data_IF_478763804923
#
_entry.id   IF_478763804923
#
_cell.length_a   1.000
_cell.length_b   1.000
_cell.length_c   1.000
_cell.angle_alpha   90.00
_cell.angle_beta   90.00
_cell.angle_gamma   90.00
#
_symmetry.space_group_name_H-M   'P 1'
#
loop_
_entity.id
_entity.type
_entity.pdbx_description
1 polymer ?
#
# COMPACT_ATOMS: atom_id res chain seq x y z
N UNK A 1 -9.38 -13.26 9.31
CA UNK A 1 -7.98 -13.45 8.32
C UNK A 1 -8.01 -13.10 6.77
N UNK A 2 -8.35 -13.97 5.63
CA UNK A 2 -8.35 -13.90 4.44
C UNK A 2 -9.27 -12.34 4.08
N UNK A 3 -10.61 -12.53 4.10
CA UNK A 3 -11.61 -11.47 4.12
C UNK A 3 -10.70 -10.47 4.42
N UNK A 4 -9.96 -10.11 5.41
CA UNK A 4 -9.45 -8.85 6.32
C UNK A 4 -8.21 -8.49 5.09
N UNK A 5 -7.96 -9.50 4.64
CA UNK A 5 -6.63 -9.09 4.00
C UNK A 5 -7.43 -8.37 2.03
N UNK A 6 -8.58 -8.83 1.85
CA UNK A 6 -8.45 -8.67 0.63
C UNK A 6 -9.49 -7.09 0.86
N UNK A 7 -10.37 -6.91 1.81
CA UNK A 7 -11.11 -5.64 2.42
C UNK A 7 -9.66 -4.72 2.39
N UNK A 8 -8.73 -4.92 3.23
CA UNK A 8 -7.38 -4.06 3.14
C UNK A 8 -6.78 -3.57 2.02
N UNK A 9 -6.60 -4.46 1.14
CA UNK A 9 -5.87 -4.77 -0.36
C UNK A 9 -7.35 -2.85 -1.20
N UNK A 10 -8.45 -3.59 -1.13
CA UNK A 10 -9.50 -3.15 -1.88
C UNK A 10 -9.24 -1.90 -0.94
N UNK A 11 -9.03 -1.17 -0.05
CA UNK A 11 -8.97 -0.28 0.81
C UNK A 11 -8.01 0.65 0.36
N UNK A 12 -6.75 0.36 -0.10
CA UNK A 12 -5.50 0.67 -0.05
C UNK A 12 -5.91 0.86 -1.14
N UNK A 13 -6.12 -0.12 -2.64
CA UNK A 13 -6.05 -0.11 -3.81
C UNK A 13 -6.81 1.48 -4.00
N UNK A 14 -8.56 1.85 -3.72
CA UNK A 14 -9.20 3.03 -3.80
C UNK A 14 -8.70 4.24 -3.32
N UNK A 15 -7.95 3.84 -1.93
CA UNK A 15 -7.04 5.25 -1.63
C UNK A 15 -6.00 5.69 -2.85
N UNK A 16 -5.47 5.03 -3.07
CA UNK A 16 -4.14 5.12 -4.30
C UNK A 16 -5.02 5.45 -5.36
N UNK A 17 -6.07 5.05 -5.98
CA UNK A 17 -6.74 5.69 -7.06
C UNK A 17 -7.49 6.88 -7.30
N UNK A 18 -6.97 7.05 -5.98
CA UNK A 18 -7.85 8.74 -5.39
C UNK A 18 -6.28 9.61 -5.86
N UNK A 19 -5.38 8.90 -5.34
CA UNK A 19 -4.26 9.98 -5.24
C UNK A 19 -3.59 10.29 -7.24
N UNK A 20 -4.39 9.09 -8.02
CA UNK A 20 -3.77 9.55 -8.84
C UNK A 20 -4.82 10.25 -9.62
N UNK A 21 -5.90 10.15 -9.32
CA UNK A 21 -7.14 10.59 -9.83
C UNK A 21 -6.97 12.06 -9.45
N UNK A 22 -6.74 12.89 -8.56
CA UNK A 22 -6.23 13.95 -8.35
C UNK A 22 -5.05 14.94 -9.15
N UNK A 23 -4.51 13.69 -9.46
CA UNK A 23 -2.83 14.20 -10.12
C UNK A 23 -3.55 14.12 -11.16
N UNK A 24 -4.07 13.53 -11.92
CA UNK A 24 -4.68 13.37 -13.66
C UNK A 24 -5.55 14.91 -13.68
N UNK A 25 -6.27 15.11 -12.72
CA UNK A 25 -7.08 16.59 -12.63
C UNK A 25 -6.36 17.66 -12.58
N UNK A 26 -5.32 17.74 -11.53
CA UNK A 26 -4.24 19.11 -11.44
C UNK A 26 -3.73 19.26 -13.04
N UNK A 27 -3.01 18.08 -13.45
CA UNK A 27 -2.30 17.95 -14.96
C UNK A 27 -3.52 18.56 -16.03
N UNK A 28 -5.11 17.95 -15.73
CA UNK A 28 -5.78 18.43 -16.82
C UNK A 28 -6.29 20.11 -16.47
N UNK A 29 -5.97 20.48 -15.50
CA UNK A 29 -6.33 22.07 -15.15
C UNK A 29 -5.18 22.91 -15.58
N UNK A 30 -3.86 22.49 -15.77
CA UNK A 30 -2.71 22.80 -16.27
C UNK A 30 -2.48 22.91 -17.64
N UNK A 31 -2.88 21.55 -18.06
CA UNK A 31 -3.06 21.73 -19.60
C UNK A 31 -4.05 23.14 -19.89
N UNK A 32 -5.06 22.87 -19.50
CA UNK A 32 -6.49 23.23 -19.94
C UNK A 32 -6.10 25.41 -20.09
N UNK A 33 -5.58 25.73 -18.65
CA UNK A 33 -4.52 26.78 -18.64
C UNK A 33 -3.58 27.28 -19.80
N UNK A 34 -2.57 26.57 -19.65
CA UNK A 34 -1.88 26.37 -20.78
C UNK A 34 -2.30 26.69 -22.14
N UNK A 35 -3.46 26.15 -22.31
CA UNK A 35 -4.56 26.21 -23.35
C UNK A 35 -5.08 27.50 -24.16
N UNK A 36 -5.49 27.96 -23.11
CA UNK A 36 -6.55 28.96 -22.76
C UNK A 36 -5.46 30.19 -23.21
N UNK A 37 -4.36 30.34 -22.83
CA UNK A 37 -3.51 31.68 -23.23
C UNK A 37 -2.41 31.02 -24.74
N UNK A 38 -2.79 29.99 -25.21
CA UNK A 38 -2.14 29.77 -26.31
C UNK A 38 -0.58 29.40 -26.26
N UNK A 39 -0.30 28.94 -25.19
CA UNK A 39 0.71 28.19 -24.80
C UNK A 39 1.16 26.74 -24.20
N UNK A 40 1.71 25.74 -24.87
CA UNK A 40 2.14 24.69 -24.68
C UNK A 40 2.41 24.42 -22.78
N UNK A 41 1.90 23.64 -21.69
CA UNK A 41 2.51 23.46 -20.90
C UNK A 41 4.36 23.85 -20.62
N UNK A 42 4.62 24.35 -19.94
CA UNK A 42 6.04 24.39 -19.88
C UNK A 42 7.31 23.13 -18.86
N UNK A 43 7.83 22.55 -19.45
CA UNK A 43 8.97 21.42 -19.58
C UNK A 43 8.62 21.50 -18.09
N UNK A 44 9.45 22.03 -17.20
CA UNK A 44 9.66 22.65 -16.40
C UNK A 44 8.62 22.15 -14.97
N UNK A 45 7.01 22.89 -15.59
CA UNK A 45 5.55 22.91 -14.70
C UNK A 45 5.47 21.31 -14.64
N UNK A 46 5.63 20.56 -16.17
CA UNK A 46 5.17 19.06 -16.14
C UNK A 46 6.52 17.97 -15.28
N UNK A 47 7.59 18.09 -15.11
CA UNK A 47 8.77 17.89 -14.19
C UNK A 47 8.07 18.16 -12.82
N UNK A 48 7.83 19.14 -12.51
CA UNK A 48 7.47 19.33 -11.18
C UNK A 48 6.13 18.49 -10.48
N UNK A 49 5.42 18.82 -11.37
CA UNK A 49 3.78 17.70 -10.75
C UNK A 49 4.20 16.27 -11.53
N UNK A 50 5.14 16.14 -11.98
CA UNK A 50 5.52 14.56 -11.89
C UNK A 50 6.18 14.05 -10.52
N UNK A 51 7.13 14.78 -10.45
CA UNK A 51 7.92 15.01 -8.98
C UNK A 51 6.62 14.94 -7.93
N UNK A 52 6.15 15.80 -7.65
CA UNK A 52 4.97 16.02 -6.55
C UNK A 52 3.80 14.56 -6.80
N UNK A 53 3.76 14.07 -7.77
CA UNK A 53 2.79 13.10 -7.72
C UNK A 53 3.64 11.50 -6.99
N UNK A 54 5.25 11.64 -8.10
CA UNK A 54 5.94 10.16 -7.53
C UNK A 54 5.72 10.51 -5.70
N UNK A 55 6.24 11.84 -5.27
CA UNK A 55 6.86 12.05 -3.85
C UNK A 55 5.36 11.75 -2.74
N UNK A 56 4.11 12.12 -3.46
CA UNK A 56 3.24 11.52 -2.71
C UNK A 56 2.56 10.68 -3.06
N UNK A 57 2.53 9.58 -4.28
CA UNK A 57 3.26 7.86 -3.73
C UNK A 57 3.96 7.61 -2.87
N UNK A 58 5.30 7.74 -2.96
CA UNK A 58 6.07 7.34 -2.42
C UNK A 58 5.79 7.76 -0.63
N UNK A 59 5.26 9.09 -0.55
CA UNK A 59 4.65 9.06 0.95
C UNK A 59 3.33 8.34 1.45
N UNK A 60 2.34 7.90 0.54
CA UNK A 60 1.75 7.05 0.82
C UNK A 60 2.26 5.74 1.05
N UNK A 61 3.07 5.05 0.21
CA UNK A 61 3.33 3.85 0.60
C UNK A 61 3.78 3.48 1.76
N UNK A 62 4.78 4.43 2.04
CA UNK A 62 5.44 4.36 3.16
C UNK A 62 4.72 4.46 4.60
N UNK A 63 3.65 5.71 4.87
CA UNK A 63 2.84 6.31 5.76
C UNK A 63 1.85 5.59 6.02
N UNK A 64 1.15 4.82 4.90
CA UNK A 64 0.21 4.47 4.72
C UNK A 64 -0.20 3.15 4.63
N UNK A 65 0.52 2.57 3.51
CA UNK A 65 -0.01 1.28 3.38
C UNK A 65 0.98 0.60 4.00
N UNK A 66 2.74 0.46 4.07
CA UNK A 66 3.55 -0.28 5.34
C UNK A 66 2.97 -0.78 6.49
N UNK A 67 2.26 0.93 6.86
CA UNK A 67 1.87 0.60 8.65
C UNK A 67 0.57 -0.42 8.58
N UNK A 68 0.04 -0.18 7.52
CA UNK A 68 -1.90 -0.94 7.72
C UNK A 68 -1.57 -2.39 7.12
N UNK A 69 -0.92 -3.02 6.55
CA UNK A 69 -0.09 -4.37 6.90
C UNK A 69 0.62 -5.22 7.97
N UNK A 70 1.26 -3.88 8.59
CA UNK A 70 2.24 -4.86 9.90
C UNK A 70 1.36 -4.73 10.97
N UNK A 71 0.22 -3.81 10.97
CA UNK A 71 -0.88 -3.72 11.74
C UNK A 71 -1.78 -5.34 11.63
N UNK A 72 -2.05 -5.44 10.35
CA UNK A 72 -2.90 -6.69 9.69
C UNK A 72 -2.02 -7.82 10.18
N UNK A 73 -0.71 -7.97 9.75
CA UNK A 73 0.22 -8.81 10.00
C UNK A 73 0.01 -9.11 11.36
N UNK A 74 0.20 -8.27 12.01
CA UNK A 74 0.54 -8.38 13.80
C UNK A 74 -1.03 -8.87 14.41
N UNK A 75 -1.80 -8.47 13.95
CA UNK A 75 -3.59 -8.71 14.31
C UNK A 75 -3.72 -10.60 14.12
N UNK A 76 -3.31 -11.03 12.80
CA UNK A 76 -3.35 -12.47 11.99
C UNK A 76 -2.48 -12.90 12.89
N UNK A 77 -1.38 -12.41 13.32
CA UNK A 77 0.04 -13.51 14.89
C UNK A 77 -0.82 -13.83 15.56
N UNK A 78 -1.45 -12.48 16.22
CA UNK A 78 -2.42 -12.67 17.49
C UNK A 78 -3.40 -13.66 17.11
N UNK A 79 -3.83 -13.29 16.25
CA UNK A 79 -5.10 -14.55 16.40
C UNK A 79 -4.81 -15.82 15.97
N UNK A 80 -3.65 -16.44 15.03
CA UNK A 80 -2.51 -17.57 15.19
C UNK A 80 -2.19 -18.66 16.98
N UNK A 81 -1.69 -17.16 17.42
CA UNK A 81 -1.20 -17.53 18.77
C UNK A 81 -2.26 -18.45 19.37
N UNK A 82 -3.33 -17.19 19.71
CA UNK A 82 -4.37 -17.60 20.61
C UNK A 82 -5.44 -18.99 20.25
N UNK A 83 -5.26 -19.19 18.86
CA UNK A 83 -5.65 -20.45 18.11
C UNK A 83 -4.55 -21.93 18.74
N UNK A 84 -3.13 -21.48 19.04
CA UNK A 84 -1.91 -22.25 19.54
C UNK A 84 -1.12 -22.85 18.65
N UNK A 85 -1.28 -21.80 17.63
CA UNK A 85 -0.46 -22.19 16.28
C UNK A 85 0.79 -21.93 16.69
N UNK A 86 1.94 -22.54 16.43
CA UNK A 86 3.23 -22.81 17.46
C UNK A 86 3.85 -21.51 16.45
N UNK A 87 5.07 -21.00 17.45
CA UNK A 87 5.68 -19.65 16.90
C UNK A 87 4.97 -18.62 16.05
N UNK A 88 3.61 -18.51 16.27
CA UNK A 88 2.76 -17.07 15.71
C UNK A 88 2.97 -16.03 16.35
N UNK A 89 3.71 -15.61 16.87
CA UNK A 89 3.66 -14.64 18.01
C UNK A 89 4.19 -13.10 17.24
N UNK A 90 3.84 -12.12 17.65
CA UNK A 90 4.43 -11.06 16.87
C UNK A 90 5.83 -10.69 17.60
N UNK A 91 6.50 -10.30 16.16
CA UNK A 91 8.43 -10.07 16.38
C UNK A 91 8.63 -9.37 15.35
N UNK A 92 9.79 -8.80 15.45
CA UNK A 92 10.75 -8.12 14.23
C UNK A 92 11.86 -8.94 14.07
N UNK A 93 12.34 -9.53 14.83
CA UNK A 93 13.05 -10.60 13.93
C UNK A 93 12.78 -11.39 12.60
N UNK A 94 13.58 -11.49 11.94
CA UNK A 94 13.97 -11.90 10.35
C UNK A 94 14.05 -12.85 10.55
N UNK A 95 15.08 -14.01 11.53
CA UNK A 95 14.68 -15.26 11.64
C UNK A 95 13.76 -15.62 12.74
N UNK A 96 12.85 -14.86 12.90
CA UNK A 96 11.68 -15.85 13.47
C UNK A 96 10.67 -15.57 12.52
N UNK A 97 10.76 -14.60 11.81
CA UNK A 97 9.39 -14.60 10.67
C UNK A 97 9.75 -15.60 9.76
N UNK A 98 10.98 -15.88 9.73
CA UNK A 98 11.47 -17.09 8.46
C UNK A 98 10.64 -18.06 8.61
N UNK A 99 11.03 -18.60 10.10
CA UNK A 99 10.34 -19.36 10.68
C UNK A 99 8.93 -19.77 10.83
N UNK A 100 8.37 -18.37 11.33
CA UNK A 100 6.64 -18.01 10.75
C UNK A 100 5.92 -18.54 9.31
N UNK A 101 6.88 -17.73 8.61
CA UNK A 101 6.77 -18.26 7.11
C UNK A 101 6.63 -19.87 6.54
N UNK A 102 7.13 -20.65 7.11
CA UNK A 102 7.32 -22.22 6.80
C UNK A 102 6.07 -22.80 7.70
N UNK A 103 5.66 -21.93 9.15
CA UNK A 103 4.45 -22.90 9.38
C UNK A 103 3.46 -22.43 8.72
N UNK A 104 3.15 -21.44 7.93
CA UNK A 104 1.91 -21.21 7.62
C UNK A 104 2.02 -21.67 6.00
N UNK A 105 2.86 -21.73 5.95
CA UNK A 105 2.86 -23.17 4.58
C UNK A 105 1.99 -24.44 4.53
N UNK A 106 2.92 -25.04 5.68
CA UNK A 106 2.55 -25.94 5.96
C UNK A 106 1.06 -26.14 6.40
N UNK A 107 0.68 -25.21 7.28
CA UNK A 107 -0.71 -24.60 7.62
C UNK A 107 -1.77 -24.92 6.13
N UNK A 108 -1.26 -24.20 5.46
CA UNK A 108 -2.07 -23.74 4.58
C UNK A 108 -2.25 -24.81 3.28
N UNK A 109 -0.98 -25.64 3.10
CA UNK A 109 -0.96 -26.54 2.32
C UNK A 109 -1.95 -27.89 3.23
N UNK A 110 -2.11 -28.16 4.79
CA UNK A 110 -3.13 -29.12 5.07
C UNK A 110 -4.07 -28.55 5.38
N UNK A 111 -4.50 -27.36 5.28
CA UNK A 111 -6.14 -26.69 5.27
C UNK A 111 -7.01 -26.57 3.78
N UNK A 112 -6.17 -27.59 2.89
CA UNK A 112 -6.71 -27.49 1.56
C UNK A 112 -6.89 -29.12 1.30
#
# INVERSE_FOLDING_TARGET
>A
LKNDQVLLEKRLWDERQSIQKRHEEKVKIAKTKASMIGVSLAKFEADSMTDAFRRELQQFDRERVLPAWDGLITKQQQTLESLGVPSMFPTEDSTERQKQQRVIQVVSEVAE
#
